data_IF_188159489854
#
_entry.id   IF_188159489854
#
_cell.length_a   1.000
_cell.length_b   1.000
_cell.length_c   1.000
_cell.angle_alpha   90.00
_cell.angle_beta   90.00
_cell.angle_gamma   90.00
#
_symmetry.space_group_name_H-M   'P 1'
#
loop_
_entity.id
_entity.type
_entity.pdbx_description
1 polymer ?
#
# COMPACT_ATOMS: atom_id res chain seq x y z
N UNK A 1 -8.21 5.63 2.79
CA UNK A 1 -7.63 6.57 2.59
C UNK A 1 -7.85 7.70 2.83
N UNK A 2 -9.19 7.92 2.19
CA UNK A 2 -9.85 9.30 2.08
C UNK A 2 -10.14 9.85 3.51
N UNK A 3 -11.01 8.96 4.73
CA UNK A 3 -11.40 9.36 5.99
C UNK A 3 -9.64 9.35 7.02
N UNK A 4 -8.54 9.26 6.49
CA UNK A 4 -7.07 9.56 7.40
C UNK A 4 -7.30 10.57 8.46
N UNK A 5 -6.86 10.43 9.67
CA UNK A 5 -6.84 11.61 10.40
C UNK A 5 -5.51 11.25 10.97
N UNK A 6 -4.79 12.62 11.39
CA UNK A 6 -3.49 12.92 12.12
C UNK A 6 -3.56 11.68 13.10
N UNK A 7 -4.66 11.70 13.28
CA UNK A 7 -4.65 10.70 15.12
C UNK A 7 -4.41 9.33 14.88
N UNK A 8 -4.66 8.83 13.42
CA UNK A 8 -4.16 7.40 12.69
C UNK A 8 -2.93 7.03 12.17
N UNK A 9 -1.98 8.56 12.71
CA UNK A 9 -0.63 7.99 12.09
C UNK A 9 0.46 8.19 13.49
N UNK A 10 0.73 6.81 13.24
CA UNK A 10 1.51 6.70 14.72
C UNK A 10 3.42 6.51 14.32
N UNK A 11 3.98 7.82 14.43
CA UNK A 11 5.41 8.10 14.47
C UNK A 11 6.33 7.55 14.90
N UNK A 12 5.87 7.49 16.38
CA UNK A 12 6.81 6.23 17.22
C UNK A 12 7.06 4.80 16.95
N UNK A 13 5.70 4.19 16.37
CA UNK A 13 5.70 3.17 15.83
C UNK A 13 6.18 2.68 14.38
N UNK A 14 6.10 3.98 13.80
CA UNK A 14 6.26 4.17 11.95
C UNK A 14 4.99 3.02 11.50
N UNK A 15 3.55 3.29 12.14
CA UNK A 15 2.17 2.20 11.67
C UNK A 15 1.05 3.72 11.19
N UNK A 16 0.27 3.61 10.03
CA UNK A 16 -0.72 3.96 9.63
C UNK A 16 -1.83 3.16 9.92
N UNK A 17 -3.29 3.83 10.88
CA UNK A 17 -4.00 3.03 11.02
C UNK A 17 -5.21 3.65 10.10
N UNK A 18 -6.02 2.11 9.25
CA UNK A 18 -7.33 2.37 8.64
C UNK A 18 -8.04 1.94 9.15
N UNK A 19 -9.11 2.68 9.61
CA UNK A 19 -10.34 1.96 10.09
C UNK A 19 -11.38 1.80 8.86
N UNK A 20 -12.63 0.97 9.29
CA UNK A 20 -13.58 0.93 8.37
C UNK A 20 -14.53 0.68 9.12
N UNK A 21 -15.27 1.89 9.18
CA UNK A 21 -16.35 2.60 9.95
C UNK A 21 -17.77 1.54 9.49
N UNK A 22 -17.43 0.46 8.12
CA UNK A 22 -18.58 0.46 7.98
C UNK A 22 -18.75 -1.70 7.60
N UNK A 23 -18.06 -2.08 8.12
CA UNK A 23 -18.22 -3.63 9.06
C UNK A 23 -16.70 -4.50 8.51
N UNK A 24 -15.87 -3.84 8.81
CA UNK A 24 -14.32 -3.98 8.70
C UNK A 24 -13.45 -4.44 9.91
N UNK A 25 -12.24 -5.20 9.93
CA UNK A 25 -10.97 -4.96 10.85
C UNK A 25 -10.43 -3.76 10.64
N UNK A 26 -9.87 -2.99 11.50
CA UNK A 26 -8.97 -2.58 11.45
C UNK A 26 -7.65 -2.53 11.30
N UNK A 27 -7.22 -1.93 10.05
CA UNK A 27 -5.81 -2.76 9.86
C UNK A 27 -4.61 -1.51 10.46
N UNK A 28 -3.36 -2.05 10.32
CA UNK A 28 -2.39 -1.54 10.45
C UNK A 28 -1.56 -1.34 8.74
N UNK A 29 -0.75 -0.53 8.35
CA UNK A 29 0.57 -0.44 7.39
C UNK A 29 1.45 0.41 8.18
N UNK A 30 2.81 -0.56 7.99
CA UNK A 30 3.92 -0.07 8.24
C UNK A 30 4.15 1.04 7.14
N UNK A 31 4.71 2.17 7.76
CA UNK A 31 5.14 3.64 7.09
C UNK A 31 6.67 3.05 5.91
N UNK A 32 7.14 2.74 4.94
CA UNK A 32 8.31 3.55 4.72
C UNK A 32 9.19 4.71 4.94
N UNK A 33 10.49 4.82 4.94
CA UNK A 33 11.23 6.09 5.15
C UNK A 33 10.90 6.83 4.39
N UNK A 34 10.35 6.72 2.55
CA UNK A 34 10.04 7.41 2.30
C UNK A 34 8.73 7.75 2.47
N UNK A 35 7.26 7.61 2.85
CA UNK A 35 6.09 7.72 3.28
C UNK A 35 6.25 8.66 4.57
N UNK A 36 7.31 7.90 5.52
CA UNK A 36 7.62 9.07 7.14
C UNK A 36 8.25 9.88 6.83
N UNK A 37 9.13 10.40 6.07
CA UNK A 37 9.46 11.53 5.55
C UNK A 37 8.29 12.69 4.79
N UNK A 38 7.70 12.55 3.90
CA UNK A 38 7.08 13.00 3.00
C UNK A 38 5.62 13.10 4.04
N UNK A 39 5.01 12.70 5.03
CA UNK A 39 3.80 13.02 6.08
C UNK A 39 4.59 13.62 6.89
N UNK A 40 6.07 13.23 7.48
CA UNK A 40 6.73 14.37 8.50
C UNK A 40 6.55 15.88 8.01
N UNK A 41 6.87 15.95 6.84
CA UNK A 41 7.09 16.99 6.34
C UNK A 41 5.90 18.01 5.73
N UNK A 42 5.13 17.32 5.45
CA UNK A 42 3.30 17.68 5.15
C UNK A 42 2.77 18.06 6.31
N UNK A 43 2.80 17.33 7.14
CA UNK A 43 1.90 17.95 8.55
C UNK A 43 2.76 19.16 9.47
N UNK A 44 3.98 20.04 8.63
CA UNK A 44 4.64 20.40 9.21
C UNK A 44 3.61 22.43 8.28
N UNK A 45 3.55 21.63 7.20
CA UNK A 45 2.87 23.06 6.43
C UNK A 45 1.96 22.89 6.57
N UNK A 46 1.24 21.70 6.69
CA UNK A 46 -0.20 21.73 6.25
C UNK A 46 -1.49 22.25 7.35
N UNK A 47 -2.52 23.13 5.83
CA UNK A 47 -4.01 23.75 6.69
C UNK A 47 -4.40 22.84 8.14
N UNK A 48 -4.50 23.39 8.96
CA UNK A 48 -4.86 22.84 10.35
C UNK A 48 -6.63 23.48 10.56
N UNK A 49 -7.01 23.63 9.63
CA UNK A 49 -8.75 23.73 9.53
C UNK A 49 -9.47 22.62 9.81
N UNK A 50 -8.74 21.20 9.98
CA UNK A 50 -9.45 19.94 10.81
C UNK A 50 -8.17 19.07 10.64
N UNK A 51 -8.72 17.49 11.10
CA UNK A 51 -8.08 16.97 11.86
C UNK A 51 -7.46 16.10 9.80
N UNK A 52 -8.62 15.88 9.08
CA UNK A 52 -8.33 15.11 8.12
C UNK A 52 -6.67 15.44 7.29
N UNK A 53 -6.22 14.15 7.07
CA UNK A 53 -4.90 14.14 6.31
C UNK A 53 -5.09 14.99 4.96
N UNK A 54 -5.92 14.42 4.20
CA UNK A 54 -6.63 15.04 2.35
C UNK A 54 -7.59 15.55 2.75
N UNK A 55 -7.60 17.08 3.05
CA UNK A 55 -8.78 18.08 3.19
C UNK A 55 -8.70 19.08 1.92
N UNK A 56 -9.48 20.03 1.74
CA UNK A 56 -9.66 21.63 1.39
C UNK A 56 -9.03 22.54 1.99
N UNK A 57 -8.58 23.47 1.82
CA UNK A 57 -8.56 25.09 2.17
C UNK A 57 -9.61 25.19 3.38
N UNK A 58 -10.95 24.98 3.24
CA UNK A 58 -11.83 24.63 4.20
C UNK A 58 -12.54 24.16 4.98
N UNK A 59 -11.04 22.91 5.34
CA UNK A 59 -11.25 21.58 6.16
C UNK A 59 -12.13 20.77 6.00
N UNK A 60 -12.31 20.67 4.86
CA UNK A 60 -13.81 19.85 4.41
C UNK A 60 -12.85 18.44 3.47
N UNK A 61 -13.40 16.99 3.82
CA UNK A 61 -12.61 16.20 2.85
C UNK A 61 -12.29 16.51 1.20
N UNK A 62 -11.70 16.19 0.66
CA UNK A 62 -11.44 15.91 -0.78
C UNK A 62 -11.68 14.89 -2.09
N UNK A 63 -12.27 15.30 -2.30
CA UNK A 63 -12.45 13.77 -3.44
C UNK A 63 -11.46 13.37 -4.30
N UNK A 64 -10.66 12.25 -3.91
CA UNK A 64 -9.49 11.84 -4.12
C UNK A 64 -9.83 11.29 -5.52
N UNK A 65 -10.61 10.49 -5.66
CA UNK A 65 -10.83 10.59 -7.53
C UNK A 65 -10.57 11.50 -8.25
N UNK A 66 -11.22 12.71 -8.07
CA UNK A 66 -11.58 13.86 -9.21
C UNK A 66 -9.80 14.59 -8.92
N UNK A 67 -9.31 14.69 -7.43
CA UNK A 67 -7.80 15.54 -7.74
C UNK A 67 -6.98 14.39 -8.45
N UNK A 68 -7.13 12.84 -8.28
CA UNK A 68 -6.78 11.58 -9.34
C UNK A 68 -6.90 12.19 -10.68
N UNK A 69 -7.74 12.01 -11.23
CA UNK A 69 -8.55 11.92 -12.68
C UNK A 69 -7.63 13.64 -13.13
N UNK A 70 -7.75 14.90 -12.40
CA UNK A 70 -6.75 16.20 -12.46
C UNK A 70 -5.40 15.92 -12.91
N UNK A 71 -4.85 14.89 -12.26
CA UNK A 71 -3.03 14.78 -11.77
C UNK A 71 -3.39 14.21 -13.32
N UNK A 72 -4.01 12.98 -13.28
CA UNK A 72 -3.00 12.24 -14.79
C UNK A 72 -3.95 12.58 -16.43
N UNK A 73 -4.84 13.67 -16.25
CA UNK A 73 -5.25 14.17 -17.41
C UNK A 73 -4.06 15.63 -17.55
N UNK A 74 -3.42 16.46 -16.77
CA UNK A 74 -2.08 17.19 -16.62
C UNK A 74 -0.75 16.31 -17.25
N UNK A 75 -0.60 15.24 -16.79
CA UNK A 75 0.04 14.71 -17.47
C UNK A 75 0.06 13.63 -18.81
N UNK A 76 -1.34 13.81 -19.32
CA UNK A 76 -1.74 12.87 -20.40
C UNK A 76 -1.77 11.06 -20.23
N UNK A 77 -2.28 10.63 -18.76
CA UNK A 77 -2.18 9.00 -19.07
C UNK A 77 -3.99 9.57 -19.12
N UNK A 78 -4.12 8.55 -19.68
CA UNK A 78 -5.53 7.84 -20.02
C UNK A 78 -5.66 6.55 -19.12
N UNK A 79 -6.95 6.26 -18.71
CA UNK A 79 -7.63 4.44 -18.65
C UNK A 79 -6.73 4.50 -17.11
N UNK A 80 -6.40 5.76 -16.31
CA UNK A 80 -5.96 5.62 -14.98
C UNK A 80 -6.47 5.57 -13.85
N UNK A 81 -7.14 4.83 -13.21
CA UNK A 81 -8.06 5.12 -11.76
C UNK A 81 -7.20 5.33 -10.29
N UNK A 82 -7.86 5.23 -9.15
CA UNK A 82 -7.40 5.01 -8.06
C UNK A 82 -6.94 3.98 -7.62
N UNK A 83 -7.98 3.16 -7.82
CA UNK A 83 -8.05 1.40 -7.84
C UNK A 83 -7.09 0.86 -8.19
N UNK A 84 -6.34 1.08 -9.78
CA UNK A 84 -4.95 1.14 -10.45
C UNK A 84 -3.80 0.89 -9.69
N UNK A 85 -3.31 1.91 -8.73
CA UNK A 85 -2.32 1.70 -7.56
C UNK A 85 -2.51 1.20 -6.53
N UNK A 86 -3.51 0.41 -6.37
CA UNK A 86 -3.71 -0.81 -5.45
C UNK A 86 -3.39 -2.01 -6.13
N UNK A 87 -3.70 -2.37 -7.37
CA UNK A 87 -3.22 -3.33 -8.18
C UNK A 87 -2.10 -3.05 -8.90
N UNK A 88 -1.65 -1.77 -9.10
CA UNK A 88 0.06 -1.77 -9.26
C UNK A 88 1.07 -2.18 -8.18
N UNK A 89 0.44 -1.83 -7.04
CA UNK A 89 0.76 -2.26 -5.54
C UNK A 89 0.98 -3.88 -5.14
N UNK A 90 0.11 -4.49 -5.29
CA UNK A 90 0.11 -5.93 -5.41
C UNK A 90 0.61 -6.80 -6.48
N UNK A 91 0.86 -6.19 -7.73
CA UNK A 91 1.58 -6.50 -8.66
C UNK A 91 3.55 -6.63 -8.23
N UNK A 92 3.70 -5.46 -7.34
CA UNK A 92 4.94 -5.13 -7.66
C UNK A 92 5.11 -6.40 -6.26
N UNK A 93 4.14 -6.49 -5.07
CA UNK A 93 4.28 -7.54 -3.80
C UNK A 93 4.57 -8.75 -4.46
N UNK A 94 3.65 -9.02 -5.51
CA UNK A 94 3.79 -10.43 -5.80
C UNK A 94 4.78 -10.37 -6.78
N UNK A 95 5.56 -9.94 -7.58
CA UNK A 95 7.18 -9.68 -8.16
C UNK A 95 8.28 -9.84 -7.40
N UNK A 96 7.83 -9.22 -6.10
CA UNK A 96 9.23 -9.13 -4.56
C UNK A 96 8.67 -10.42 -4.36
N UNK A 97 7.95 -11.47 -4.33
CA UNK A 97 7.85 -12.46 -3.44
C UNK A 97 7.20 -12.20 -2.04
N UNK A 98 6.38 -11.50 -2.07
CA UNK A 98 5.71 -11.70 -1.21
C UNK A 98 4.40 -12.71 -1.10
N UNK A 99 4.09 -13.17 -0.12
CA UNK A 99 3.31 -14.05 0.08
C UNK A 99 1.66 -13.70 0.21
N UNK A 100 1.14 -14.32 -0.51
CA UNK A 100 -0.81 -14.02 -0.45
C UNK A 100 -1.33 -13.53 0.55
N UNK A 101 -0.48 -13.91 1.32
CA UNK A 101 -0.99 -13.48 2.96
C UNK A 101 -0.67 -12.23 3.12
N UNK A 102 0.38 -11.96 3.21
CA UNK A 102 1.41 -10.57 3.24
C UNK A 102 1.40 -9.59 2.45
N UNK A 103 0.73 -10.29 1.35
CA UNK A 103 -0.87 -9.31 -0.03
C UNK A 103 -1.50 -8.86 0.53
N UNK A 104 -2.32 -9.79 1.11
CA UNK A 104 -3.54 -9.32 1.72
C UNK A 104 -3.85 -8.86 2.70
N UNK A 105 -2.77 -8.56 3.34
CA UNK A 105 -2.61 -7.90 4.76
C UNK A 105 -1.88 -6.25 4.94
N UNK A 106 -1.14 -6.12 3.59
CA UNK A 106 -0.69 -4.98 3.22
C UNK A 106 -1.63 -4.11 2.35
N UNK A 107 -2.62 -4.89 1.20
CA UNK A 107 -3.41 -4.22 0.70
C UNK A 107 -4.51 -3.99 1.71
N UNK A 108 -5.05 -4.71 2.46
CA UNK A 108 -6.08 -5.08 3.13
C UNK A 108 -7.31 -5.76 2.10
N UNK A 109 -7.07 -6.52 1.71
CA UNK A 109 -8.19 -7.73 1.06
C UNK A 109 -8.66 -8.32 2.27
N UNK A 110 -9.38 -8.62 1.88
CA UNK A 110 -10.54 -9.63 3.02
C UNK A 110 -10.92 -11.42 2.55
N UNK A 111 -10.18 -11.52 1.54
CA UNK A 111 -10.20 -12.36 1.03
C UNK A 111 -8.73 -12.97 0.07
N UNK A 112 -8.18 -13.85 -0.03
CA UNK A 112 -7.30 -14.59 -0.87
C UNK A 112 -7.43 -14.71 -2.71
N UNK A 113 -9.09 -14.42 -2.42
CA UNK A 113 -9.91 -14.78 -3.84
C UNK A 113 -9.44 -13.08 -4.81
N UNK A 114 -8.93 -12.49 -3.91
CA UNK A 114 -8.57 -10.91 -4.80
C UNK A 114 -7.37 -10.53 -4.84
N UNK A 115 -6.28 -11.82 -4.05
CA UNK A 115 -5.02 -11.39 -4.08
C UNK A 115 -4.78 -12.74 -4.97
N UNK A 116 -5.23 -13.60 -5.84
CA UNK A 116 -5.06 -14.27 -7.03
C UNK A 116 -4.93 -13.57 -8.36
N UNK A 117 -5.04 -12.78 -8.37
CA UNK A 117 -5.08 -11.48 -9.47
C UNK A 117 -3.67 -11.10 -9.79
N UNK A 118 -2.82 -11.56 -8.47
CA UNK A 118 -1.56 -11.34 -8.93
C UNK A 118 -0.74 -12.52 -8.76
N UNK A 119 -1.08 -13.78 -8.51
CA UNK A 119 -0.54 -14.92 -8.02
C UNK A 119 0.47 -15.47 -9.75
N UNK A 120 -0.09 -15.11 -10.66
CA UNK A 120 0.34 -15.60 -11.29
C UNK A 120 1.68 -14.85 -11.83
N UNK A 121 2.32 -13.58 -11.49
CA UNK A 121 3.49 -12.65 -11.60
C UNK A 121 4.49 -13.46 -10.86
N UNK A 122 4.19 -14.44 -9.59
CA UNK A 122 5.25 -15.27 -8.50
C UNK A 122 5.75 -16.07 -9.39
N UNK A 123 5.70 -16.94 -10.71
CA UNK A 123 6.27 -17.59 -11.40
C UNK A 123 8.11 -17.25 -11.32
N UNK A 124 8.46 -16.40 -11.81
CA UNK A 124 9.45 -16.27 -11.64
C UNK A 124 10.20 -15.88 -10.23
N UNK A 125 9.59 -15.71 -9.08
CA UNK A 125 9.75 -16.11 -7.85
C UNK A 125 9.93 -17.97 -7.13
N UNK A 126 8.79 -18.55 -7.61
CA UNK A 126 9.30 -19.89 -7.57
C UNK A 126 10.21 -20.16 -8.01
N UNK A 127 10.73 -19.84 -9.20
CA UNK A 127 12.15 -20.32 -9.44
C UNK A 127 13.28 -19.97 -8.84
N UNK A 128 12.87 -19.00 -8.30
CA UNK A 128 14.41 -18.74 -7.11
C UNK A 128 14.48 -19.78 -6.32
N UNK A 129 12.72 -19.66 -5.52
CA UNK A 129 12.76 -20.18 -3.99
C UNK A 129 13.58 -22.07 -4.80
N UNK A 130 13.08 -22.17 -5.74
CA UNK A 130 13.29 -23.51 -5.87
C UNK A 130 15.19 -23.74 -6.00
N UNK A 131 15.77 -22.86 -6.68
CA UNK A 131 16.82 -22.66 -6.62
C UNK A 131 17.87 -22.55 -5.02
N UNK A 132 17.33 -21.77 -4.26
CA UNK A 132 17.43 -21.47 -3.17
C UNK A 132 17.55 -23.19 -2.36
N UNK A 133 16.33 -23.49 -2.71
CA UNK A 133 16.27 -24.97 -2.03
C UNK A 133 17.14 -25.99 -2.37
N UNK A 134 17.46 -26.11 -3.66
CA UNK A 134 18.78 -26.80 -4.36
C UNK A 134 19.94 -26.89 -3.76
N UNK A 135 20.20 -25.48 -3.60
CA UNK A 135 21.29 -24.95 -3.21
C UNK A 135 21.65 -25.32 -1.80
N UNK A 136 20.35 -25.29 -0.79
CA UNK A 136 20.74 -25.64 0.64
C UNK A 136 20.92 -27.15 0.87
N UNK A 137 20.09 -27.61 0.03
CA UNK A 137 19.90 -29.52 -0.53
C UNK A 137 21.48 -29.99 -0.63
N UNK A 138 21.76 -29.27 -1.08
CA UNK A 138 22.70 -29.85 -2.18
C UNK A 138 24.40 -29.56 -2.11
N UNK A 139 24.22 -28.36 -1.94
CA UNK A 139 25.40 -27.54 -1.40
C UNK A 139 25.80 -27.85 0.18
N UNK A 140 25.08 -28.01 1.16
CA UNK A 140 24.99 -28.18 2.29
C UNK A 140 25.61 -29.63 2.71
N UNK A 141 26.28 -30.07 1.70
CA UNK A 141 26.74 -31.70 2.25
C UNK A 141 28.20 -31.77 1.50
N UNK A 142 29.22 -30.77 1.90
CA UNK A 142 30.28 -30.68 1.56
C UNK A 142 30.52 -30.10 2.92
N UNK A 143 30.69 -30.66 4.10
CA UNK A 143 32.02 -30.82 5.35
C UNK A 143 32.00 -31.52 5.83
#
# INVERSE_FOLDING_TARGET
VRHLRTCHIDFNNRLILFTDTKNGDDRYVPMTDTIYGELKEFLKVRNIASDYIFQNPSGRLVYLDELHKAACKNVGIEDFTIHDWRHNAGSHLAMSGATERESAEILGHKSLIMVKRYSHLSNKHNAKILSQMNSLIFNAKVH
#
